data_IF_121139142397
#
_entry.id   IF_121139142397
#
_cell.length_a   1.000
_cell.length_b   1.000
_cell.length_c   1.000
_cell.angle_alpha   90.00
_cell.angle_beta   90.00
_cell.angle_gamma   90.00
#
_symmetry.space_group_name_H-M   'P 1'
#
loop_
_entity.id
_entity.type
_entity.pdbx_description
1 polymer ?
#
# COMPACT_ATOMS: atom_id res chain seq x y z
N UNK A 1 60.31 -68.37 13.59
CA UNK A 1 62.22 -68.94 13.62
C UNK A 1 62.35 -67.24 13.46
N UNK A 2 62.70 -66.53 14.72
CA UNK A 2 63.13 -66.42 15.94
C UNK A 2 64.22 -65.58 16.03
N UNK A 3 64.71 -64.94 17.14
CA UNK A 3 65.79 -64.30 17.72
C UNK A 3 65.45 -62.58 16.93
N UNK A 4 65.85 -61.31 17.40
CA UNK A 4 66.87 -61.25 18.98
C UNK A 4 66.51 -59.57 19.67
N UNK A 5 65.71 -59.97 21.07
CA UNK A 5 66.43 -59.35 21.52
C UNK A 5 67.35 -57.77 21.73
N UNK A 6 66.65 -56.93 22.60
CA UNK A 6 67.66 -56.39 23.45
C UNK A 6 66.77 -55.52 24.76
N UNK A 7 67.53 -55.48 25.67
CA UNK A 7 67.30 -55.37 26.94
C UNK A 7 68.12 -53.95 27.54
N UNK A 8 67.14 -52.96 28.03
CA UNK A 8 67.82 -51.72 29.13
C UNK A 8 66.84 -50.89 29.79
N UNK A 9 66.19 -51.05 30.41
CA UNK A 9 66.49 -50.61 32.06
C UNK A 9 67.52 -49.04 31.86
N UNK A 10 67.21 -48.02 32.51
CA UNK A 10 66.60 -47.34 33.61
C UNK A 10 65.96 -46.22 33.09
N UNK A 11 65.33 -45.03 34.53
CA UNK A 11 64.82 -45.47 35.64
C UNK A 11 63.36 -44.49 35.39
N UNK A 12 62.11 -45.00 36.75
CA UNK A 12 61.91 -44.40 38.30
C UNK A 12 61.98 -43.07 37.95
N UNK A 13 61.19 -41.81 38.52
CA UNK A 13 59.93 -42.23 39.58
C UNK A 13 59.42 -41.37 39.59
N UNK A 14 57.98 -40.95 40.17
CA UNK A 14 57.09 -40.13 40.69
C UNK A 14 56.43 -39.11 40.56
N UNK A 15 55.37 -39.29 40.01
CA UNK A 15 54.33 -37.98 40.73
C UNK A 15 53.70 -36.91 39.93
N UNK A 16 52.07 -37.52 40.10
CA UNK A 16 51.28 -36.62 40.33
C UNK A 16 50.51 -35.53 38.88
N UNK A 17 49.86 -36.21 38.36
CA UNK A 17 48.37 -35.79 38.54
C UNK A 17 47.51 -35.70 37.14
N UNK A 18 46.82 -36.53 37.54
CA UNK A 18 45.20 -37.06 36.97
C UNK A 18 44.53 -35.81 36.02
N UNK A 19 44.90 -35.25 34.93
CA UNK A 19 44.35 -34.10 34.32
C UNK A 19 42.86 -34.80 33.69
N UNK A 20 42.07 -34.76 34.45
CA UNK A 20 40.90 -35.16 33.65
C UNK A 20 40.36 -34.53 32.52
N UNK A 21 40.66 -34.58 31.50
CA UNK A 21 40.07 -34.11 30.19
C UNK A 21 38.14 -34.81 30.48
N UNK A 22 37.62 -33.84 31.31
CA UNK A 22 35.97 -33.85 31.58
C UNK A 22 35.92 -33.51 29.66
N UNK A 23 35.07 -34.38 28.82
CA UNK A 23 34.14 -34.21 27.97
C UNK A 23 33.59 -33.08 27.95
N UNK A 24 33.30 -32.07 28.12
CA UNK A 24 31.80 -31.15 28.39
C UNK A 24 31.68 -30.51 27.51
N UNK A 25 30.53 -30.12 27.42
CA UNK A 25 29.64 -28.90 26.12
C UNK A 25 29.72 -29.62 24.47
N UNK A 26 28.89 -30.84 24.60
CA UNK A 26 27.13 -30.42 24.17
C UNK A 26 26.75 -29.01 24.04
N UNK A 27 26.79 -29.26 22.65
CA UNK A 27 25.86 -28.92 21.72
C UNK A 27 24.67 -27.99 22.66
N UNK A 28 24.52 -26.85 22.37
CA UNK A 28 23.37 -25.49 22.45
C UNK A 28 23.77 -24.48 22.83
N UNK A 29 24.31 -23.93 21.34
CA UNK A 29 23.56 -22.39 21.28
C UNK A 29 23.40 -21.71 19.49
N UNK A 30 22.41 -22.40 18.88
CA UNK A 30 21.82 -22.14 18.06
C UNK A 30 20.53 -21.86 18.59
N UNK A 31 20.82 -21.09 19.55
CA UNK A 31 18.70 -20.20 19.97
C UNK A 31 18.64 -19.34 19.11
N UNK A 32 18.27 -19.28 17.64
CA UNK A 32 17.16 -18.60 16.57
C UNK A 32 16.65 -17.73 17.46
N UNK A 33 17.19 -16.32 17.70
CA UNK A 33 16.36 -15.24 17.88
C UNK A 33 15.27 -15.03 17.00
N UNK A 34 14.61 -15.84 16.91
CA UNK A 34 13.25 -15.12 16.30
C UNK A 34 12.26 -14.78 17.16
N UNK A 35 12.75 -13.01 16.80
CA UNK A 35 12.13 -11.96 16.75
C UNK A 35 10.70 -12.22 16.27
N UNK A 36 9.68 -11.78 17.40
CA UNK A 36 8.31 -11.79 16.21
C UNK A 36 8.25 -10.92 15.47
N UNK A 37 8.24 -11.88 13.90
CA UNK A 37 8.06 -10.62 13.10
C UNK A 37 6.56 -9.79 12.74
N UNK A 38 6.86 -8.96 13.38
CA UNK A 38 5.29 -8.43 13.00
C UNK A 38 4.96 -7.98 11.67
N UNK A 39 3.60 -8.52 11.64
CA UNK A 39 3.25 -9.17 10.44
C UNK A 39 3.02 -7.35 10.35
N UNK A 40 3.40 -6.53 9.38
CA UNK A 40 2.91 -5.48 9.16
C UNK A 40 1.54 -5.53 7.81
N UNK A 41 0.80 -5.21 8.58
CA UNK A 41 -0.47 -5.54 7.50
C UNK A 41 -0.30 -4.72 6.01
N UNK A 42 -0.60 -5.94 5.34
CA UNK A 42 0.21 -5.47 3.44
C UNK A 42 -0.88 -4.87 3.21
N UNK A 43 -1.67 -4.16 2.68
CA UNK A 43 -2.51 -3.15 1.83
C UNK A 43 -2.18 -2.93 0.48
N UNK A 44 -3.40 -3.02 -0.26
CA UNK A 44 -2.66 -2.76 -1.91
C UNK A 44 -3.46 -1.62 -1.89
N UNK A 45 -2.65 -0.08 -2.24
CA UNK A 45 -3.11 0.92 -2.83
C UNK A 45 -3.36 1.43 -3.98
N UNK A 46 -3.93 2.74 -4.25
CA UNK A 46 -4.97 3.66 -2.61
C UNK A 46 -6.44 2.40 -2.46
N UNK A 47 -6.48 2.96 -1.33
CA UNK A 47 -7.89 2.35 -0.38
C UNK A 47 -8.33 3.27 0.60
N UNK A 48 -8.79 3.21 1.43
CA UNK A 48 -9.50 4.15 2.45
C UNK A 48 -9.26 3.38 3.88
N UNK A 49 -9.15 4.20 4.82
CA UNK A 49 -8.58 4.03 6.27
C UNK A 49 -9.59 4.92 6.82
N UNK A 50 -9.77 4.73 7.83
CA UNK A 50 -10.63 5.68 9.04
C UNK A 50 -9.75 5.34 10.01
N UNK A 51 -9.57 7.44 10.54
CA UNK A 51 -9.23 7.27 11.96
C UNK A 51 -9.38 6.62 13.07
N UNK A 52 -8.78 6.31 13.90
CA UNK A 52 -8.78 5.70 15.60
C UNK A 52 -7.69 6.04 16.16
N UNK A 53 -7.82 5.69 17.44
CA UNK A 53 -7.09 5.80 18.48
C UNK A 53 -6.61 7.63 18.56
N UNK A 54 -7.48 8.57 18.04
CA UNK A 54 -7.30 9.75 18.56
C UNK A 54 -8.28 10.13 19.48
N UNK A 55 -8.80 10.89 20.29
CA UNK A 55 -9.15 11.42 21.76
C UNK A 55 -9.86 11.86 21.01
N UNK A 56 -11.41 12.53 21.52
CA UNK A 56 -12.37 13.36 21.13
C UNK A 56 -12.51 14.52 20.68
N UNK A 57 -11.60 15.10 21.89
CA UNK A 57 -11.16 16.19 22.00
C UNK A 57 -9.71 16.80 21.94
N UNK A 58 -9.14 15.79 20.21
CA UNK A 58 -7.94 16.22 19.87
C UNK A 58 -8.03 15.73 18.25
N UNK A 59 -6.92 15.98 17.42
CA UNK A 59 -7.08 15.70 15.95
C UNK A 59 -6.23 15.03 15.69
N UNK A 60 -6.24 14.57 14.15
CA UNK A 60 -5.40 14.01 13.99
C UNK A 60 -4.57 15.01 12.75
N UNK A 61 -3.19 15.23 13.03
CA UNK A 61 -2.56 16.10 11.94
C UNK A 61 -1.90 15.46 10.81
N UNK A 62 -2.34 16.47 9.74
CA UNK A 62 -1.93 16.18 8.44
C UNK A 62 -0.55 16.75 8.34
N UNK A 63 0.81 16.60 7.91
CA UNK A 63 1.86 17.01 8.33
C UNK A 63 2.14 17.29 6.59
N UNK A 64 3.49 18.35 6.15
CA UNK A 64 3.91 18.65 5.32
C UNK A 64 4.81 17.63 4.47
N UNK A 65 5.51 17.23 5.61
CA UNK A 65 6.60 15.72 5.33
C UNK A 65 6.50 14.69 6.03
N UNK A 66 6.81 13.46 6.10
CA UNK A 66 6.54 12.30 6.65
C UNK A 66 6.98 12.47 8.27
N UNK A 67 6.71 13.39 8.83
CA UNK A 67 8.02 13.41 10.26
C UNK A 67 6.87 14.37 11.54
N UNK A 68 7.06 13.97 12.98
CA UNK A 68 6.34 14.50 14.06
C UNK A 68 6.60 16.09 14.03
N UNK A 69 8.08 16.45 13.61
CA UNK A 69 8.50 17.75 13.50
C UNK A 69 7.79 18.57 12.19
N UNK A 70 7.48 18.35 11.49
CA UNK A 70 6.75 18.96 10.20
C UNK A 70 6.01 19.75 10.61
N UNK A 71 5.57 20.74 9.23
CA UNK A 71 4.39 22.18 9.73
C UNK A 71 3.14 21.13 9.56
N UNK A 72 2.30 21.56 10.30
CA UNK A 72 0.91 20.88 10.45
C UNK A 72 0.14 22.12 8.88
N UNK A 73 -0.75 20.97 8.20
CA UNK A 73 -0.70 21.56 6.77
C UNK A 73 -2.62 21.29 7.22
N UNK A 74 -3.10 20.38 7.97
CA UNK A 74 -4.24 19.97 7.68
C UNK A 74 -4.77 19.04 8.68
N UNK A 75 -5.84 18.59 9.43
CA UNK A 75 -6.16 18.06 10.63
C UNK A 75 -7.47 16.92 10.10
N UNK A 76 -7.06 15.62 10.43
CA UNK A 76 -8.36 14.97 10.62
C UNK A 76 -8.98 14.87 11.74
N UNK A 77 -10.68 14.39 11.67
CA UNK A 77 -11.47 14.53 12.66
C UNK A 77 -11.14 13.21 13.54
N UNK A 78 -11.30 13.11 14.82
CA UNK A 78 -10.86 12.10 16.04
C UNK A 78 -11.62 10.62 15.09
N UNK A 79 -13.02 10.76 14.73
CA UNK A 79 -13.97 9.29 13.76
C UNK A 79 -14.13 9.63 12.28
N UNK A 80 -13.23 10.50 11.63
CA UNK A 80 -13.31 10.80 10.61
C UNK A 80 -13.00 9.21 9.94
N UNK A 81 -14.06 8.91 8.60
CA UNK A 81 -14.11 7.87 7.60
C UNK A 81 -13.70 7.82 6.36
N UNK A 82 -13.67 6.99 6.11
CA UNK A 82 -13.03 6.88 4.52
C UNK A 82 -12.26 7.74 3.63
N UNK A 83 -11.03 7.60 4.69
CA UNK A 83 -9.71 8.37 4.29
C UNK A 83 -9.12 7.49 3.37
N UNK A 84 -8.68 8.47 2.05
CA UNK A 84 -7.98 7.88 0.87
C UNK A 84 -6.82 8.19 1.42
N UNK A 85 -5.86 6.93 0.94
CA UNK A 85 -4.37 6.72 1.29
C UNK A 85 -3.79 6.28 0.10
N UNK A 86 -2.82 7.31 -0.40
CA UNK A 86 -2.23 7.02 -1.83
C UNK A 86 -0.81 6.31 -2.13
N UNK A 87 -0.50 6.56 -0.92
CA UNK A 87 1.47 5.98 -0.52
C UNK A 87 1.31 5.81 1.08
N UNK A 88 2.07 5.25 1.60
CA UNK A 88 2.27 4.57 2.48
C UNK A 88 4.16 4.36 2.41
N UNK A 89 4.87 4.97 3.47
CA UNK A 89 6.58 4.33 4.10
C UNK A 89 6.45 5.29 5.44
N UNK A 90 7.65 4.19 5.84
CA UNK A 90 7.86 3.87 7.25
C UNK A 90 6.79 4.85 8.49
N UNK A 91 5.62 4.11 8.63
CA UNK A 91 4.56 4.50 9.39
C UNK A 91 3.67 5.53 9.16
N UNK A 92 4.00 6.20 7.92
CA UNK A 92 3.16 7.67 7.42
C UNK A 92 2.51 7.04 6.05
N UNK A 93 1.01 7.58 6.17
CA UNK A 93 0.42 7.50 4.86
C UNK A 93 -0.01 8.60 4.57
N UNK A 94 0.15 8.98 3.15
CA UNK A 94 -0.06 9.81 2.11
C UNK A 94 -1.31 9.95 1.66
N UNK A 95 -2.17 11.20 2.14
CA UNK A 95 -3.58 11.64 2.05
C UNK A 95 -3.53 13.18 1.40
N UNK A 96 -4.45 13.44 0.81
CA UNK A 96 -5.40 14.55 0.10
C UNK A 96 -5.91 15.21 0.59
N UNK A 97 -5.51 16.94 0.58
CA UNK A 97 -6.54 17.88 1.56
C UNK A 97 -6.77 18.75 0.14
N UNK A 98 -7.93 19.93 0.41
CA UNK A 98 -8.37 20.51 -0.40
C UNK A 98 -7.38 20.94 -1.66
N UNK A 99 -6.29 21.30 -1.05
CA UNK A 99 -5.15 21.96 -2.48
C UNK A 99 -3.61 20.67 -2.64
N UNK A 100 -3.80 20.09 -1.51
CA UNK A 100 -2.27 19.13 -1.74
C UNK A 100 -2.14 18.11 -1.23
N UNK A 101 -1.01 17.39 -1.19
CA UNK A 101 -0.87 16.28 -0.29
C UNK A 101 -0.33 16.24 0.92
N UNK A 102 -0.40 15.47 2.05
CA UNK A 102 0.16 15.30 3.27
C UNK A 102 0.21 14.41 3.61
N UNK A 103 0.77 14.33 5.07
CA UNK A 103 1.25 12.76 5.79
C UNK A 103 0.50 12.49 7.13
N UNK A 104 -0.37 11.59 7.43
CA UNK A 104 -0.66 11.39 8.59
C UNK A 104 0.07 9.82 9.57
N UNK A 105 0.16 9.53 10.80
CA UNK A 105 0.81 8.99 11.24
C UNK A 105 -0.16 8.06 11.04
N UNK A 106 0.44 6.69 10.34
CA UNK A 106 -0.60 5.56 10.48
C UNK A 106 -1.39 4.34 11.50
N UNK A 107 -0.14 5.07 12.64
CA UNK A 107 -0.97 4.04 14.16
C UNK A 107 -2.32 4.73 14.38
N UNK A 108 -2.36 5.78 13.84
CA UNK A 108 -4.30 6.14 14.13
C UNK A 108 -4.85 5.95 12.62
N UNK A 109 -4.49 5.06 12.01
CA UNK A 109 -5.61 5.17 10.77
C UNK A 109 -5.51 3.17 10.88
N UNK A 110 -7.41 2.98 10.93
CA UNK A 110 -7.54 1.42 10.89
C UNK A 110 -7.93 1.56 9.25
N UNK A 111 -7.69 0.24 8.54
CA UNK A 111 -7.77 -0.55 7.23
C UNK A 111 -9.11 -0.49 6.91
N UNK A 112 -9.79 -0.13 5.81
CA UNK A 112 -10.93 -0.84 5.66
C UNK A 112 -11.05 -2.07 4.99
N UNK A 113 -11.58 -2.84 5.12
CA UNK A 113 -11.46 -3.74 4.25
C UNK A 113 -12.78 -4.36 2.98
N UNK A 114 -13.35 -3.12 3.30
CA UNK A 114 -15.04 -3.22 2.29
C UNK A 114 -14.85 -2.17 1.01
N UNK A 115 -13.59 -2.04 0.34
CA UNK A 115 -13.27 -0.83 -0.66
C UNK A 115 -13.39 -1.69 -1.74
N UNK A 116 -12.63 -2.73 -2.11
CA UNK A 116 -11.95 -3.43 -3.27
C UNK A 116 -13.11 -4.67 -3.35
N UNK A 117 -14.36 -4.28 -3.69
CA UNK A 117 -14.58 -5.75 -3.53
C UNK A 117 -14.63 -6.09 -5.51
N UNK A 118 -14.89 -7.58 -5.64
CA UNK A 118 -14.64 -7.89 -6.78
C UNK A 118 -16.09 -7.29 -7.71
N UNK A 119 -15.45 -6.79 -8.46
CA UNK A 119 -15.81 -6.46 -9.92
C UNK A 119 -17.04 -4.89 -9.51
N UNK A 120 -17.00 -4.22 -8.22
CA UNK A 120 -17.39 -3.65 -8.12
C UNK A 120 -16.44 -2.36 -8.01
N UNK A 121 -16.89 -0.81 -7.88
CA UNK A 121 -16.38 0.36 -8.19
C UNK A 121 -16.87 0.70 -6.24
N UNK A 122 -15.68 1.20 -5.78
CA UNK A 122 -15.85 2.09 -4.43
C UNK A 122 -16.93 3.18 -4.69
N UNK A 123 -18.19 3.74 -4.10
CA UNK A 123 -19.24 4.69 -4.01
C UNK A 123 -18.54 6.45 -4.62
N UNK A 124 -17.81 6.62 -4.09
CA UNK A 124 -16.70 8.09 -4.77
C UNK A 124 -15.70 7.81 -5.53
N UNK A 125 -15.98 6.67 -6.44
CA UNK A 125 -14.89 6.35 -7.47
C UNK A 125 -15.29 7.91 -8.88
N UNK A 126 -14.43 8.24 -9.05
CA UNK A 126 -14.55 9.36 -10.01
C UNK A 126 -12.75 9.26 -10.75
N UNK A 127 -12.73 9.61 -11.96
CA UNK A 127 -11.72 10.05 -12.91
C UNK A 127 -11.74 11.05 -13.58
N UNK A 128 -10.82 12.29 -13.79
CA UNK A 128 -10.55 13.31 -13.79
C UNK A 128 -9.34 13.36 -14.96
N UNK A 129 -9.40 14.51 -16.14
CA UNK A 129 -8.12 15.05 -16.87
C UNK A 129 -8.18 16.36 -16.93
N UNK A 130 -7.15 17.22 -17.20
CA UNK A 130 -7.17 18.50 -17.37
C UNK A 130 -6.51 18.82 -18.79
N UNK A 131 -6.18 18.30 -19.16
CA UNK A 131 -5.80 18.38 -21.03
C UNK A 131 -6.20 16.95 -21.50
N UNK A 132 -7.29 17.36 -22.73
CA UNK A 132 -8.12 18.05 -22.34
C UNK A 132 -8.75 18.16 -20.56
N UNK A 133 -10.00 19.13 -20.20
CA UNK A 133 -10.51 19.42 -19.33
C UNK A 133 -11.78 17.63 -19.47
N UNK A 134 -11.70 16.57 -18.23
CA UNK A 134 -13.00 15.77 -19.05
C UNK A 134 -13.20 15.07 -17.05
N UNK A 135 -14.46 14.73 -16.88
CA UNK A 135 -14.93 13.80 -15.75
C UNK A 135 -15.22 12.61 -15.94
N UNK A 136 -15.16 11.50 -15.32
CA UNK A 136 -15.66 10.66 -15.52
C UNK A 136 -16.02 9.67 -14.30
N UNK A 137 -17.63 9.45 -14.42
CA UNK A 137 -18.15 8.91 -12.93
C UNK A 137 -18.92 8.04 -13.33
N UNK A 138 -19.49 6.70 -12.40
CA UNK A 138 -20.43 5.59 -12.79
C UNK A 138 -21.73 6.04 -11.52
N UNK A 139 -22.95 6.33 -12.69
CA UNK A 139 -24.47 6.77 -11.73
C UNK A 139 -25.19 5.80 -12.21
N UNK A 140 -26.04 5.35 -10.95
CA UNK A 140 -27.29 4.46 -11.27
C UNK A 140 -26.89 3.09 -12.76
N UNK A 141 -25.69 2.61 -12.87
CA UNK A 141 -24.93 1.64 -13.64
C UNK A 141 -25.07 2.02 -15.27
N UNK A 142 -24.55 3.51 -15.24
CA UNK A 142 -24.33 4.26 -16.36
C UNK A 142 -22.80 5.02 -16.33
N UNK A 143 -22.06 4.64 -16.86
CA UNK A 143 -20.34 5.63 -17.16
C UNK A 143 -21.21 6.94 -17.28
N UNK A 144 -20.79 7.92 -17.20
CA UNK A 144 -21.05 9.30 -17.20
C UNK A 144 -19.87 10.12 -17.89
N UNK A 145 -19.45 10.57 -18.77
CA UNK A 145 -17.87 11.16 -19.38
C UNK A 145 -18.86 12.91 -19.98
N UNK A 146 -17.91 13.72 -19.12
CA UNK A 146 -18.29 15.20 -19.04
C UNK A 146 -17.13 15.80 -18.86
N UNK A 147 -17.27 16.95 -19.72
CA UNK A 147 -16.55 18.18 -19.71
C UNK A 147 -16.49 19.47 -19.85
N UNK A 148 -16.11 20.41 -19.44
CA UNK A 148 -16.44 21.68 -20.10
C UNK A 148 -16.63 22.48 -21.60
N UNK A 149 -15.99 21.31 -22.56
CA UNK A 149 -15.99 21.12 -23.87
C UNK A 149 -16.80 19.71 -24.30
N UNK A 150 -17.74 18.94 -23.03
CA UNK A 150 -18.47 17.92 -23.80
C UNK A 150 -19.64 17.55 -23.07
N UNK A 151 -20.76 17.85 -23.20
CA UNK A 151 -21.91 17.48 -22.91
C UNK A 151 -21.97 16.08 -22.30
N UNK A 152 -22.50 16.21 -20.92
CA UNK A 152 -22.69 14.54 -19.99
C UNK A 152 -23.36 13.63 -20.89
N UNK A 153 -22.43 12.25 -20.95
CA UNK A 153 -23.33 11.54 -21.69
C UNK A 153 -23.07 10.37 -20.97
N UNK A 154 -24.53 9.87 -20.48
CA UNK A 154 -24.80 8.26 -20.23
C UNK A 154 -24.40 7.69 -21.07
N UNK A 155 -23.41 6.55 -21.09
CA UNK A 155 -23.38 5.66 -21.16
C UNK A 155 -23.97 4.02 -20.48
N UNK A 156 -24.51 3.06 -20.90
CA UNK A 156 -24.95 1.91 -20.12
C UNK A 156 -23.35 0.94 -19.87
N UNK A 157 -22.72 0.98 -18.52
CA UNK A 157 -22.24 0.29 -18.15
C UNK A 157 -22.71 -1.20 -18.71
N UNK A 158 -22.12 -1.91 -19.38
CA UNK A 158 -21.74 -3.35 -19.67
C UNK A 158 -21.22 -4.28 -18.62
N UNK A 159 -20.11 -3.78 -17.75
CA UNK A 159 -19.13 -4.71 -16.87
C UNK A 159 -17.67 -4.32 -16.16
N UNK A 160 -17.90 -4.12 -14.78
CA UNK A 160 -16.72 -3.85 -14.14
C UNK A 160 -15.91 -4.66 -13.85
N UNK A 161 -14.97 -5.09 -14.57
CA UNK A 161 -13.71 -5.98 -14.28
C UNK A 161 -12.60 -5.94 -13.10
N UNK A 162 -12.23 -6.71 -12.41
CA UNK A 162 -11.08 -6.48 -11.55
C UNK A 162 -10.12 -8.08 -12.37
N UNK A 163 -8.48 -7.49 -11.00
CA UNK A 163 -7.61 -8.55 -11.52
C UNK A 163 -8.05 -9.39 -10.39
N UNK A 164 -7.13 -10.67 -10.47
CA UNK A 164 -7.07 -12.11 -9.66
C UNK A 164 -6.68 -11.09 -8.25
N UNK A 165 -6.02 -9.99 -8.45
CA UNK A 165 -5.55 -10.01 -6.84
C UNK A 165 -6.29 -9.56 -5.45
N UNK A 166 -6.78 -10.08 -4.94
CA UNK A 166 -7.46 -9.76 -3.80
C UNK A 166 -7.46 -8.40 -3.23
N UNK A 167 -8.27 -7.64 -3.39
CA UNK A 167 -8.74 -6.28 -2.80
C UNK A 167 -7.62 -5.15 -3.73
N UNK A 168 -7.10 -5.88 -4.79
CA UNK A 168 -6.09 -4.94 -5.67
C UNK A 168 -6.99 -3.50 -6.41
N UNK A 169 -6.60 -2.64 -6.30
CA UNK A 169 -7.72 -1.34 -7.22
C UNK A 169 -7.27 -1.02 -8.46
N UNK A 170 -6.68 -2.32 -9.40
CA UNK A 170 -7.21 -2.34 -10.78
C UNK A 170 -8.64 -2.82 -11.17
N UNK A 171 -9.04 -1.68 -12.09
CA UNK A 171 -10.51 -2.00 -12.93
C UNK A 171 -9.98 -1.76 -14.08
N UNK A 172 -11.08 -2.33 -14.81
CA UNK A 172 -11.70 -2.23 -16.10
C UNK A 172 -13.41 -1.66 -16.30
N UNK A 173 -13.29 -1.16 -16.95
CA UNK A 173 -14.60 -0.55 -16.89
C UNK A 173 -14.90 -0.50 -18.37
N UNK A 174 -16.29 -1.38 -18.75
CA UNK A 174 -16.71 -1.62 -20.38
C UNK A 174 -18.16 -0.74 -20.56
N UNK A 175 -18.28 0.19 -20.93
CA UNK A 175 -20.12 0.99 -21.46
C UNK A 175 -19.82 0.73 -23.36
N UNK A 176 -21.09 1.30 -23.48
CA UNK A 176 -21.33 1.52 -24.67
C UNK A 176 -20.19 2.82 -25.60
N UNK A 177 -19.79 2.47 -26.00
CA UNK A 177 -18.29 3.11 -26.92
C UNK A 177 -17.58 3.76 -26.07
N UNK A 178 -16.71 3.63 -24.86
CA UNK A 178 -16.24 3.75 -24.60
C UNK A 178 -15.41 2.27 -23.24
N UNK A 179 -14.29 2.48 -23.09
CA UNK A 179 -13.51 1.55 -21.80
C UNK A 179 -12.72 2.22 -21.18
N UNK A 180 -12.84 2.00 -20.17
CA UNK A 180 -11.79 2.98 -18.94
C UNK A 180 -10.55 1.73 -18.26
N UNK A 181 -8.96 1.79 -18.38
CA UNK A 181 -8.70 0.60 -17.49
C UNK A 181 -8.01 1.84 -16.40
N UNK A 182 -7.89 1.33 -15.75
CA UNK A 182 -7.64 2.35 -13.65
C UNK A 182 -6.95 1.36 -13.18
N UNK A 183 -5.55 1.68 -13.22
CA UNK A 183 -4.39 1.14 -12.52
C UNK A 183 -3.65 1.42 -11.44
N UNK A 184 -3.08 1.32 -10.20
CA UNK A 184 -2.67 1.64 -9.31
C UNK A 184 -1.25 2.27 -9.60
N UNK A 185 -1.23 3.16 -9.53
CA UNK A 185 -0.20 4.59 -10.43
C UNK A 185 -0.05 5.94 -9.28
N UNK A 186 0.86 6.57 -9.03
CA UNK A 186 1.18 7.79 -8.73
C UNK A 186 0.47 8.65 -9.87
N UNK A 187 -0.62 9.55 -9.77
CA UNK A 187 -1.04 10.24 -10.52
C UNK A 187 -0.95 11.52 -10.44
N UNK A 188 -0.60 12.80 -10.98
CA UNK A 188 -0.18 14.19 -10.64
C UNK A 188 -1.64 14.71 -11.67
N UNK A 189 -2.69 15.91 -11.40
CA UNK A 189 -3.32 16.77 -12.31
C UNK A 189 -2.51 17.71 -13.34
N UNK A 190 -1.66 17.75 -12.44
CA UNK A 190 -0.63 18.98 -13.18
C UNK A 190 -1.48 20.47 -12.97
N UNK A 191 -1.64 20.43 -12.16
CA UNK A 191 -3.04 21.82 -11.69
C UNK A 191 -3.01 21.96 -9.92
N UNK A 192 -2.18 20.95 -8.84
CA UNK A 192 -2.67 21.03 -7.58
C UNK A 192 -1.50 19.96 -7.35
N UNK A 193 -1.15 20.61 -5.84
CA UNK A 193 0.15 19.72 -5.62
C UNK A 193 -0.70 18.59 -4.73
N UNK A 194 -1.70 18.09 -5.09
CA UNK A 194 -2.17 16.51 -5.30
C UNK A 194 -1.63 15.78 -6.18
N UNK A 195 -1.67 14.51 -5.01
CA UNK A 195 -1.56 12.77 -5.74
C UNK A 195 -2.33 12.09 -5.65
N UNK A 196 -2.62 11.50 -6.72
CA UNK A 196 -3.75 10.49 -6.57
C UNK A 196 -3.03 9.15 -6.69
N UNK A 197 -3.62 8.33 -5.97
CA UNK A 197 -3.59 6.54 -6.17
C UNK A 197 -3.47 5.76 -7.21
N UNK A 198 -4.27 6.42 -8.40
CA UNK A 198 -4.82 5.77 -9.59
C UNK A 198 -4.87 6.51 -10.85
N UNK A 199 -4.30 6.08 -11.95
CA UNK A 199 -4.23 6.36 -13.56
C UNK A 199 -5.28 5.51 -14.10
N UNK A 200 -6.15 6.71 -15.51
CA UNK A 200 -7.16 6.20 -16.01
C UNK A 200 -6.61 6.71 -17.33
N UNK A 201 -6.61 5.69 -18.27
CA UNK A 201 -6.68 5.50 -19.56
C UNK A 201 -8.31 5.36 -20.33
N UNK A 202 -8.92 6.31 -20.43
CA UNK A 202 -10.26 6.00 -21.64
C UNK A 202 -10.39 6.31 -22.72
N UNK A 203 -10.85 5.01 -23.31
CA UNK A 203 -11.01 4.88 -25.03
C UNK A 203 -12.35 4.99 -25.02
N UNK A 204 -12.62 6.01 -25.87
CA UNK A 204 -13.61 6.43 -26.79
C UNK A 204 -13.33 5.30 -28.25
N UNK A 205 -14.45 4.78 -28.47
CA UNK A 205 -15.05 3.85 -29.55
C UNK A 205 -16.05 4.66 -30.36
N UNK A 206 -15.82 4.80 -31.82
CA UNK A 206 -17.26 5.44 -32.71
C UNK A 206 -16.52 5.69 -33.59
N UNK A 207 -17.16 7.06 -34.78
CA UNK A 207 -16.68 7.67 -35.53
C UNK A 207 -15.23 9.00 -35.35
N UNK A 208 -15.15 9.28 -34.15
CA UNK A 208 -13.98 9.92 -33.82
C UNK A 208 -13.20 9.15 -32.58
N UNK A 209 -12.34 8.27 -32.42
CA UNK A 209 -11.77 7.64 -31.94
C UNK A 209 -10.70 8.75 -30.99
N UNK A 210 -10.41 8.23 -29.57
CA UNK A 210 -10.19 9.58 -28.49
C UNK A 210 -9.54 8.47 -27.47
N UNK A 211 -8.28 8.99 -26.89
CA UNK A 211 -7.62 8.46 -25.75
C UNK A 211 -7.60 9.42 -24.77
N UNK A 212 -7.92 9.02 -23.74
CA UNK A 212 -7.91 9.80 -22.63
C UNK A 212 -7.20 9.53 -21.59
N UNK A 213 -6.34 10.37 -21.20
CA UNK A 213 -5.12 10.46 -19.49
C UNK A 213 -5.63 10.92 -18.33
N UNK A 214 -5.99 10.56 -17.35
CA UNK A 214 -6.11 11.36 -16.03
C UNK A 214 -5.90 10.61 -14.75
N UNK A 215 -5.71 11.15 -13.47
CA UNK A 215 -6.30 10.68 -12.89
C UNK A 215 -7.74 9.53 -12.08
N UNK A 216 -7.44 9.17 -11.48
CA UNK A 216 -8.81 8.75 -10.03
C UNK A 216 -8.51 8.90 -8.52
N UNK A 217 -9.72 8.70 -7.98
CA UNK A 217 -9.86 9.07 -6.27
C UNK A 217 -10.69 8.10 -6.15
N UNK A 218 -11.06 7.97 -5.03
CA UNK A 218 -12.03 7.58 -4.18
C UNK A 218 -12.22 7.71 -3.04
N UNK A 219 -11.96 8.78 -2.62
CA UNK A 219 -12.12 10.10 -1.36
C UNK A 219 -13.65 10.43 -1.89
N UNK A 220 -14.68 10.69 -0.81
CA UNK A 220 -16.03 11.02 -0.71
C UNK A 220 -15.76 12.90 -0.81
#
# INVERSE_FOLDING_TARGET
MGRDAKTAILPEILLTRSFMLKPALLSLALALAALPAHATQEYILPTLFDVTGVAGDDVLNIRDTPSAKAAIIGTLAPDQTRIEVVEARNGWARVNTAEQSGWVNMRYLSYRTDVWEAEKLPASFRCHGTEPFWGLSVEQGQAVLEGPDMAATPRPLQAVLGGDIFRDPTRALLAQGLTASVVPQICSDGMSDKLYGLRASVILTGDQPRLLQGCCTIQP
#
